data_IF_164588119089
#
_entry.id   IF_164588119089
#
_cell.length_a   1.000
_cell.length_b   1.000
_cell.length_c   1.000
_cell.angle_alpha   90.00
_cell.angle_beta   90.00
_cell.angle_gamma   90.00
#
_symmetry.space_group_name_H-M   'P 1'
#
loop_
_entity.id
_entity.type
_entity.pdbx_description
1 polymer ?
#
# COMPACT_ATOMS: atom_id res chain seq x y z
N UNK A 1 20.80 -0.73 -8.06
CA UNK A 1 19.94 -1.76 -8.51
C UNK A 1 19.02 -2.21 -7.50
N UNK A 2 18.23 -2.11 -7.52
CA UNK A 2 16.52 -3.00 -7.12
C UNK A 2 16.89 -4.73 -6.40
N UNK A 3 16.59 -4.91 -5.43
CA UNK A 3 16.25 -6.63 -4.88
C UNK A 3 15.29 -6.93 -5.16
N UNK A 4 15.27 -8.08 -5.70
CA UNK A 4 14.36 -9.16 -6.96
C UNK A 4 12.79 -8.79 -6.15
N UNK A 5 12.89 -8.63 -4.97
CA UNK A 5 11.57 -8.60 -4.25
C UNK A 5 10.69 -7.00 -4.53
N UNK A 6 11.51 -5.99 -4.57
CA UNK A 6 10.99 -4.55 -5.08
C UNK A 6 11.15 -4.35 -6.45
N UNK A 7 10.19 -3.88 -7.19
CA UNK A 7 9.74 -3.44 -8.51
C UNK A 7 9.85 -2.04 -8.28
N UNK A 8 10.26 -1.29 -9.76
CA UNK A 8 10.20 0.25 -10.00
C UNK A 8 8.68 -0.04 -10.26
N UNK A 9 7.97 1.57 -9.71
CA UNK A 9 6.60 1.88 -10.16
C UNK A 9 6.58 3.14 -10.97
N UNK A 10 7.57 4.04 -10.98
CA UNK A 10 7.48 5.40 -11.15
C UNK A 10 9.16 5.55 -11.84
N UNK A 11 9.60 6.55 -12.67
CA UNK A 11 10.56 7.14 -13.22
C UNK A 11 10.61 8.48 -13.55
N UNK A 12 11.18 9.46 -13.23
CA UNK A 12 11.58 10.74 -13.39
C UNK A 12 11.62 10.99 -15.34
N UNK A 13 10.16 11.66 -15.88
CA UNK A 13 10.79 11.74 -17.43
C UNK A 13 12.06 12.54 -17.79
N UNK A 14 12.04 13.82 -16.42
CA UNK A 14 13.64 14.46 -17.07
C UNK A 14 14.49 13.99 -16.75
N UNK A 15 14.85 12.86 -16.04
CA UNK A 15 15.83 12.22 -16.13
C UNK A 15 15.87 10.54 -15.65
N UNK A 16 14.83 9.66 -15.61
CA UNK A 16 14.95 8.61 -15.67
C UNK A 16 15.17 7.95 -14.41
N UNK A 17 15.53 8.81 -13.30
CA UNK A 17 15.93 8.71 -11.66
C UNK A 17 14.90 7.77 -11.32
N UNK A 18 14.82 7.14 -10.52
CA UNK A 18 13.66 6.54 -9.46
C UNK A 18 12.79 7.14 -8.51
N UNK A 19 11.42 6.74 -8.90
CA UNK A 19 10.78 7.92 -8.14
C UNK A 19 9.91 7.09 -7.05
N UNK A 20 9.86 5.91 -7.47
CA UNK A 20 8.50 5.15 -6.50
C UNK A 20 8.91 3.54 -6.50
N UNK A 21 8.81 2.65 -5.87
CA UNK A 21 8.72 1.38 -5.34
C UNK A 21 7.96 0.91 -4.66
N UNK A 22 7.68 -0.84 -4.66
CA UNK A 22 6.68 -1.27 -4.36
C UNK A 22 7.08 -2.87 -4.05
N UNK A 23 6.54 -3.55 -2.83
CA UNK A 23 7.26 -4.78 -2.91
C UNK A 23 6.19 -5.73 -3.80
N UNK A 24 6.77 -7.16 -3.90
CA UNK A 24 5.81 -7.67 -5.13
C UNK A 24 4.98 -8.75 -3.88
N UNK A 25 5.37 -9.39 -2.69
CA UNK A 25 4.77 -9.90 -1.70
C UNK A 25 4.03 -9.08 -0.68
N UNK A 26 4.03 -8.84 -0.54
CA UNK A 26 3.22 -7.65 0.80
C UNK A 26 3.21 -5.85 0.35
N UNK A 27 1.84 -5.77 1.11
CA UNK A 27 1.33 -4.16 0.73
C UNK A 27 2.36 -3.04 1.30
N UNK A 28 3.03 -2.80 0.66
CA UNK A 28 4.47 -2.42 1.12
C UNK A 28 4.47 -1.21 -0.24
N UNK A 29 4.41 -0.05 -0.36
CA UNK A 29 4.85 0.80 -1.47
C UNK A 29 5.84 2.21 -0.81
N UNK A 30 6.47 2.60 -2.18
CA UNK A 30 6.71 4.50 -1.47
C UNK A 30 7.19 5.09 -2.86
N UNK A 31 6.98 6.66 -2.82
CA UNK A 31 7.21 7.31 -4.08
C UNK A 31 8.10 8.55 -2.80
N UNK A 32 9.03 9.13 -3.91
CA UNK A 32 9.86 9.94 -3.56
C UNK A 32 9.53 11.72 -3.85
N UNK A 33 8.49 11.60 -4.57
CA UNK A 33 7.54 12.96 -4.66
C UNK A 33 6.71 13.34 -3.48
N UNK A 34 6.01 14.15 -3.52
CA UNK A 34 5.04 15.19 -2.68
C UNK A 34 3.90 14.42 -3.54
N UNK A 35 3.08 13.65 -3.00
CA UNK A 35 1.68 13.06 -3.41
C UNK A 35 0.56 14.09 -3.04
N UNK A 36 0.64 14.62 -1.84
CA UNK A 36 -0.38 15.53 -1.29
C UNK A 36 -0.28 16.90 -2.23
N UNK A 37 0.69 17.40 -2.86
CA UNK A 37 0.91 18.63 -3.40
C UNK A 37 0.98 19.64 -2.75
N UNK A 38 0.82 20.98 -2.96
CA UNK A 38 0.84 22.47 -2.25
C UNK A 38 2.26 22.77 -2.22
N UNK A 39 2.62 23.87 -2.90
CA UNK A 39 2.43 23.42 -4.34
C UNK A 39 2.31 22.37 -5.15
N UNK A 40 1.31 22.46 -6.51
CA UNK A 40 1.58 21.22 -7.76
C UNK A 40 0.71 20.68 -8.13
N UNK A 41 0.48 19.94 -9.29
CA UNK A 41 -0.45 18.89 -9.75
C UNK A 41 -1.12 17.80 -8.69
N UNK A 42 -2.25 17.55 -9.11
CA UNK A 42 -2.69 16.32 -8.02
C UNK A 42 -2.59 15.08 -8.63
N UNK A 43 -2.07 14.55 -9.31
CA UNK A 43 -2.09 13.76 -10.36
C UNK A 43 -1.37 12.17 -9.76
N UNK A 44 -0.72 12.68 -8.69
CA UNK A 44 -0.37 11.31 -7.53
C UNK A 44 -1.50 11.42 -6.33
N UNK A 45 -2.50 11.90 -6.57
CA UNK A 45 -3.54 11.74 -5.15
C UNK A 45 -4.08 10.44 -5.11
N UNK A 46 -3.98 9.66 -6.14
CA UNK A 46 -4.43 8.20 -6.37
C UNK A 46 -3.35 7.02 -5.74
N UNK A 47 -2.13 7.80 -4.89
CA UNK A 47 -1.24 6.61 -4.34
C UNK A 47 -1.93 6.80 -3.12
N UNK A 48 -2.54 7.78 -2.40
CA UNK A 48 -3.55 8.05 -0.97
C UNK A 48 -4.62 6.89 -0.94
N UNK A 49 -5.56 7.14 -2.12
CA UNK A 49 -6.25 5.68 -2.32
C UNK A 49 -5.93 4.72 -2.06
N UNK A 50 -4.78 4.08 -2.77
CA UNK A 50 -4.19 3.34 -2.56
C UNK A 50 -4.03 2.53 -1.37
N UNK A 51 -3.58 3.68 -0.72
CA UNK A 51 -2.90 3.65 0.72
C UNK A 51 -4.25 2.95 1.27
N UNK A 52 -5.30 3.70 1.66
CA UNK A 52 -6.54 4.10 2.37
C UNK A 52 -7.31 2.10 2.10
N UNK A 53 -7.32 2.05 0.43
CA UNK A 53 -7.60 0.72 0.35
C UNK A 53 -6.92 -0.11 1.19
N UNK A 54 -5.25 -0.11 1.14
CA UNK A 54 -4.55 -0.94 2.21
C UNK A 54 -5.32 -1.61 3.28
N UNK A 55 -5.49 0.05 4.08
CA UNK A 55 -5.58 -0.22 5.26
C UNK A 55 -6.81 -0.80 5.46
N UNK A 56 -7.70 -0.43 4.75
CA UNK A 56 -9.47 -0.55 4.64
C UNK A 56 -8.88 -2.45 5.25
N UNK A 57 -8.47 -3.10 3.52
CA UNK A 57 -8.58 -4.53 3.66
C UNK A 57 -7.37 -4.90 5.17
N UNK A 58 -6.86 -4.40 5.37
CA UNK A 58 -6.19 -4.93 6.74
C UNK A 58 -7.07 -5.15 7.83
N UNK A 59 -7.93 -4.05 8.09
CA UNK A 59 -8.99 -4.00 9.14
C UNK A 59 -9.73 -5.22 8.86
N UNK A 60 -10.54 -5.01 7.75
CA UNK A 60 -11.70 -6.10 7.59
C UNK A 60 -10.81 -7.62 7.69
N UNK A 61 -9.62 -7.56 7.52
CA UNK A 61 -8.79 -9.25 8.15
C UNK A 61 -8.91 -9.16 9.36
N UNK A 62 -8.95 -7.88 10.27
CA UNK A 62 -8.66 -8.37 11.35
C UNK A 62 -9.69 -8.62 12.01
N UNK A 63 -11.18 -8.05 11.61
CA UNK A 63 -12.18 -8.52 12.22
C UNK A 63 -13.06 -9.75 11.30
N UNK A 64 -12.58 -10.17 9.98
CA UNK A 64 -13.07 -11.49 10.15
C UNK A 64 -12.17 -12.72 11.11
N UNK A 65 -10.96 -12.46 11.30
CA UNK A 65 -10.35 -13.07 12.42
C UNK A 65 -10.71 -13.33 13.67
N UNK A 66 -11.24 -11.97 14.59
CA UNK A 66 -11.75 -11.95 15.18
C UNK A 66 -13.10 -12.78 15.63
N UNK A 67 -14.11 -12.46 14.77
CA UNK A 67 -15.24 -12.98 14.85
C UNK A 67 -15.22 -14.63 14.18
N UNK A 68 -13.84 -15.48 13.67
CA UNK A 68 -14.19 -16.67 13.79
C UNK A 68 -13.23 -16.93 14.91
N UNK A 69 -12.18 -15.85 15.51
CA UNK A 69 -11.99 -16.97 16.57
C UNK A 69 -13.30 -16.91 17.71
N UNK A 70 -13.96 -15.86 17.73
CA UNK A 70 -15.32 -16.03 18.60
C UNK A 70 -16.03 -17.18 18.68
N UNK A 71 -16.65 -17.38 17.06
CA UNK A 71 -17.13 -18.91 17.05
C UNK A 71 -16.85 -19.52 17.32
N UNK A 72 -15.32 -19.97 17.20
CA UNK A 72 -15.04 -21.09 17.59
C UNK A 72 -14.78 -21.84 19.16
N UNK A 73 -14.91 -20.53 19.70
CA UNK A 73 -14.82 -20.65 21.21
C UNK A 73 -15.70 -20.68 21.80
N UNK A 74 -17.04 -20.32 21.04
CA UNK A 74 -18.59 -20.53 21.08
C UNK A 74 -18.98 -22.33 20.96
N UNK A 75 -18.36 -22.94 19.99
CA UNK A 75 -18.76 -24.14 19.51
C UNK A 75 -18.36 -25.08 19.98
N UNK A 76 -16.95 -25.17 21.07
CA UNK A 76 -16.82 -26.10 22.24
C UNK A 76 -17.08 -26.17 23.78
N UNK A 77 -18.45 -25.40 23.73
CA UNK A 77 -19.07 -25.69 24.71
C UNK A 77 -20.40 -25.93 24.66
#
# INVERSE_FOLDING_TARGET
TLPATVKATHRSLFDGSLQGIAFQDRPVFGFQGHPEASPGPHDLRPLFERFNHLMLRRLQSQLRFAEQTVRQAAAVR
#
